data_IF_622427511909
#
_entry.id   IF_622427511909
#
_cell.length_a   1.000
_cell.length_b   1.000
_cell.length_c   1.000
_cell.angle_alpha   90.00
_cell.angle_beta   90.00
_cell.angle_gamma   90.00
#
_symmetry.space_group_name_H-M   'P 1'
#
loop_
_entity.id
_entity.type
_entity.pdbx_description
1 polymer ?
#
# COMPACT_ATOMS: atom_id res chain seq x y z
N UNK A 1 -0.63 12.23 -2.42
CA UNK A 1 -1.70 11.49 -1.37
C UNK A 1 -0.79 12.32 -0.07
N UNK A 2 -2.29 12.68 1.03
CA UNK A 2 -1.82 13.70 2.24
C UNK A 2 -0.42 13.45 3.01
N UNK A 3 -0.19 11.98 3.18
CA UNK A 3 1.01 11.75 4.19
C UNK A 3 2.32 12.46 3.45
N UNK A 4 2.59 11.80 2.18
CA UNK A 4 3.42 12.80 0.96
C UNK A 4 3.97 14.10 1.13
N UNK A 5 2.65 14.65 1.43
CA UNK A 5 2.53 16.46 1.44
C UNK A 5 3.43 16.84 2.68
N UNK A 6 2.62 16.23 3.99
CA UNK A 6 2.99 16.24 5.56
C UNK A 6 4.64 15.94 5.20
N UNK A 7 5.24 15.28 4.84
CA UNK A 7 6.68 14.38 4.72
C UNK A 7 7.25 15.52 4.00
N UNK A 8 6.79 15.81 3.04
CA UNK A 8 7.74 17.25 2.00
C UNK A 8 7.25 18.09 3.17
N UNK A 9 6.68 18.64 3.67
CA UNK A 9 6.61 19.93 4.46
C UNK A 9 7.68 19.67 5.89
N UNK A 10 7.99 18.31 5.98
CA UNK A 10 8.99 18.04 7.04
C UNK A 10 8.30 17.55 8.63
N UNK A 11 7.05 17.46 8.19
CA UNK A 11 6.55 16.79 9.64
C UNK A 11 7.02 15.14 9.69
N UNK A 12 7.02 14.85 11.29
CA UNK A 12 7.59 13.82 11.47
C UNK A 12 6.04 12.80 11.64
N UNK A 13 6.55 11.36 11.97
CA UNK A 13 5.12 10.49 11.68
C UNK A 13 4.01 10.55 12.80
N UNK A 14 4.81 11.53 13.91
CA UNK A 14 3.84 11.77 15.25
C UNK A 14 2.85 12.55 15.30
N UNK A 15 3.55 13.96 15.06
CA UNK A 15 2.97 14.84 14.06
C UNK A 15 1.83 14.46 13.37
N UNK A 16 1.87 13.91 11.81
CA UNK A 16 1.01 13.49 10.81
C UNK A 16 -0.24 12.47 11.79
N UNK A 17 0.32 11.98 12.61
CA UNK A 17 -0.71 11.08 13.49
C UNK A 17 -1.90 11.84 14.09
N UNK A 18 -1.10 12.53 14.94
CA UNK A 18 -1.74 13.37 15.95
C UNK A 18 -3.02 14.32 15.16
N UNK A 19 -2.43 15.28 14.03
CA UNK A 19 -3.46 15.63 13.13
C UNK A 19 -4.71 14.99 12.54
N UNK A 20 -4.05 13.83 12.44
CA UNK A 20 -5.04 12.86 11.58
C UNK A 20 -6.28 12.67 12.83
N UNK A 21 -5.59 12.27 14.44
CA UNK A 21 -6.62 11.81 15.13
C UNK A 21 -7.61 12.77 15.48
N UNK A 22 -7.08 14.21 15.22
CA UNK A 22 -7.70 15.83 16.19
C UNK A 22 -8.54 15.92 14.20
N UNK A 23 -8.29 15.25 13.06
CA UNK A 23 -9.42 16.16 12.16
C UNK A 23 -10.13 14.49 12.37
N UNK A 24 -9.87 13.59 12.53
CA UNK A 24 -10.91 12.21 12.06
C UNK A 24 -10.89 11.55 13.60
N UNK A 25 -12.55 11.49 13.55
CA UNK A 25 -12.97 10.72 14.78
C UNK A 25 -12.89 9.60 14.54
N UNK A 26 -13.05 8.68 13.49
CA UNK A 26 -12.76 7.34 13.45
C UNK A 26 -11.95 6.68 12.14
N UNK A 27 -11.33 5.96 11.61
CA UNK A 27 -10.83 5.81 10.43
C UNK A 27 -9.53 6.06 10.32
N UNK A 28 -9.00 6.48 11.02
CA UNK A 28 -7.45 7.16 11.34
C UNK A 28 -7.02 6.23 11.18
N UNK A 29 -5.46 6.14 9.92
CA UNK A 29 -4.68 5.40 9.34
C UNK A 29 -3.59 4.92 10.87
N UNK A 30 -3.53 3.84 11.54
CA UNK A 30 -2.30 3.77 12.15
C UNK A 30 -1.31 4.24 12.06
N UNK A 31 -0.51 5.06 13.79
CA UNK A 31 0.66 4.94 13.30
C UNK A 31 2.12 4.21 12.64
N UNK A 32 1.38 3.28 12.88
CA UNK A 32 2.69 2.16 12.50
C UNK A 32 2.37 2.12 10.77
N UNK A 33 1.31 2.68 10.52
CA UNK A 33 1.12 2.37 9.09
C UNK A 33 1.94 4.04 8.27
N UNK A 34 1.56 4.91 9.02
CA UNK A 34 2.29 6.01 8.64
C UNK A 34 3.57 6.61 8.84
N UNK A 35 3.99 5.92 9.91
CA UNK A 35 5.63 5.35 9.81
C UNK A 35 6.52 4.24 8.92
N UNK A 36 5.93 3.63 8.68
CA UNK A 36 6.07 2.59 7.29
C UNK A 36 5.71 3.13 5.90
N UNK A 37 5.03 4.56 5.90
CA UNK A 37 5.17 5.27 4.28
C UNK A 37 6.19 6.55 4.87
N UNK A 38 6.34 6.72 5.58
CA UNK A 38 7.05 7.91 6.13
C UNK A 38 8.62 7.58 5.76
N UNK A 39 9.57 6.20 5.91
CA UNK A 39 10.06 5.04 5.86
C UNK A 39 10.54 4.96 4.19
N UNK A 40 8.75 4.47 3.83
CA UNK A 40 9.57 4.48 2.27
C UNK A 40 9.96 5.79 1.30
N UNK A 41 9.52 6.78 1.49
CA UNK A 41 9.46 8.13 1.40
C UNK A 41 11.34 8.61 1.23
N UNK A 42 11.66 8.02 2.72
CA UNK A 42 13.01 8.62 2.94
C UNK A 42 13.74 7.63 1.94
N UNK A 43 13.44 6.16 1.36
CA UNK A 43 13.98 5.39 1.24
C UNK A 43 14.11 5.85 -0.47
N UNK A 44 13.71 7.19 -0.89
CA UNK A 44 13.38 7.18 -2.07
C UNK A 44 12.03 6.76 -3.37
N UNK A 45 11.26 6.21 -2.24
CA UNK A 45 9.82 6.10 -3.36
C UNK A 45 8.80 7.15 -3.15
N UNK A 46 8.52 7.42 -4.98
CA UNK A 46 7.85 8.22 -4.99
C UNK A 46 6.61 8.01 -5.62
N UNK A 47 6.27 6.77 -5.91
CA UNK A 47 4.80 5.71 -6.28
C UNK A 47 4.23 5.43 -4.78
N UNK A 48 2.86 6.09 -4.75
CA UNK A 48 1.69 6.01 -4.04
C UNK A 48 0.84 4.87 -3.71
N UNK A 49 1.73 3.62 -5.00
CA UNK A 49 0.84 2.55 -5.19
C UNK A 49 1.42 1.35 -4.39
N UNK A 50 0.31 0.66 -3.77
CA UNK A 50 0.82 -0.73 -2.91
C UNK A 50 1.60 -1.17 -4.01
N UNK A 51 2.54 -2.12 -3.30
CA UNK A 51 3.57 -3.39 -4.45
C UNK A 51 2.03 -4.03 -4.96
N UNK A 52 2.73 -4.33 -6.09
CA UNK A 52 1.40 -5.30 -6.58
C UNK A 52 1.63 -6.66 -5.77
N UNK A 53 0.67 -6.67 -5.04
CA UNK A 53 0.55 -8.15 -4.08
C UNK A 53 0.74 -9.15 -5.17
N UNK A 54 1.61 -10.27 -3.84
CA UNK A 54 1.69 -11.57 -4.83
C UNK A 54 0.28 -12.58 -5.07
N UNK A 55 -0.20 -11.90 -5.94
CA UNK A 55 -1.47 -13.04 -6.33
C UNK A 55 -1.11 -14.34 -6.39
N UNK A 56 -1.62 -15.28 -6.47
CA UNK A 56 -0.83 -16.84 -6.46
C UNK A 56 -1.09 -16.33 -7.90
N UNK A 57 -0.36 -16.66 -8.86
CA UNK A 57 -0.67 -17.11 -10.54
C UNK A 57 -1.81 -17.55 -10.72
N UNK A 58 -2.79 -16.93 -10.59
CA UNK A 58 -4.25 -17.40 -11.17
C UNK A 58 -3.54 -18.28 -12.42
N UNK A 59 -3.83 -19.64 -12.53
CA UNK A 59 -3.43 -20.49 -13.58
C UNK A 59 -4.58 -20.40 -14.51
N UNK A 60 -3.79 -19.21 -15.10
CA UNK A 60 -4.66 -18.86 -16.50
C UNK A 60 -4.25 -19.91 -17.28
N UNK A 61 -5.71 -20.77 -17.75
CA UNK A 61 -6.37 -21.66 -18.63
C UNK A 61 -5.81 -20.99 -19.67
N UNK A 62 -4.61 -21.49 -19.87
CA UNK A 62 -3.74 -21.51 -21.30
C UNK A 62 -4.52 -22.32 -21.92
N UNK A 63 -4.87 -22.28 -23.22
CA UNK A 63 -5.73 -23.39 -24.37
C UNK A 63 -5.41 -24.98 -24.12
N UNK A 64 -4.13 -25.14 -24.01
CA UNK A 64 -3.18 -26.46 -23.19
C UNK A 64 -3.69 -27.22 -22.16
N UNK A 65 -4.51 -26.15 -21.31
CA UNK A 65 -5.03 -27.25 -19.98
C UNK A 65 -6.35 -28.22 -20.45
N UNK A 66 -6.77 -27.43 -21.54
CA UNK A 66 -8.11 -27.47 -22.24
C UNK A 66 -8.04 -29.57 -22.56
N UNK A 67 -7.02 -29.85 -23.31
CA UNK A 67 -7.09 -30.89 -24.21
C UNK A 67 -6.58 -32.04 -22.67
N UNK A 68 -6.38 -31.73 -21.21
CA UNK A 68 -5.59 -32.52 -20.78
C UNK A 68 -6.88 -32.88 -19.69
N UNK A 69 -8.50 -32.43 -19.65
CA UNK A 69 -9.58 -32.68 -18.77
C UNK A 69 -10.54 -33.34 -19.72
N UNK A 70 -10.18 -33.28 -20.88
CA UNK A 70 -11.13 -34.29 -22.11
C UNK A 70 -10.88 -35.27 -22.74
N UNK A 71 -9.46 -35.93 -21.74
CA UNK A 71 -9.18 -37.09 -22.18
C UNK A 71 -9.00 -38.11 -21.02
N UNK A 72 -10.30 -37.81 -19.70
CA UNK A 72 -10.19 -38.59 -18.34
C UNK A 72 -11.84 -39.21 -18.77
#
# INVERSE_FOLDING_TARGET
>A
SYLKTHWLLGLNAAQIHDELTAAYVQGVVSYSAIAHWIDRFLNGRESLEDNPRNVRPITVITKQNIDAVQDL
#
